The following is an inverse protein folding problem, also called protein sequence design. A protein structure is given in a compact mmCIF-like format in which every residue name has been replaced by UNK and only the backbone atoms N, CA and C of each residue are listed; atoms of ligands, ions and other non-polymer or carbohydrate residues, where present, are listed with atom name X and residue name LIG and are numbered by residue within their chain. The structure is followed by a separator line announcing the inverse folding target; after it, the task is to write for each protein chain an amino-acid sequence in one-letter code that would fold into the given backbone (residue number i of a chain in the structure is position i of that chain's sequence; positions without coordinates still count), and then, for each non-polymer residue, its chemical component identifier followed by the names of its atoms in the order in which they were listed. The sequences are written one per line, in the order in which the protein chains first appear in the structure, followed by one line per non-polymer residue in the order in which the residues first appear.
data_IF_752859907495
#
_entry.id   IF_752859907495
#
_cell.length_a   1.000
_cell.length_b   1.000
_cell.length_c   1.000
_cell.angle_alpha   90.00
_cell.angle_beta   90.00
_cell.angle_gamma   90.00
#
_symmetry.space_group_name_H-M   'P 1'
#
loop_
_entity.id
_entity.type
_entity.pdbx_description
1 polymer ?
#
# COMPACT_ATOMS: atom_id res chain seq x y z
N UNK A 1 2.90 -9.99 -28.32
CA UNK A 1 1.90 -9.83 -27.24
C UNK A 1 1.59 -11.77 -27.50
N UNK A 2 1.34 -12.57 -26.77
CA UNK A 2 0.55 -13.65 -26.41
C UNK A 2 -0.61 -13.49 -26.67
N UNK A 3 -1.58 -14.51 -26.40
CA UNK A 3 -2.81 -14.27 -25.99
C UNK A 3 -3.45 -14.19 -24.46
N UNK A 4 -2.66 -14.48 -23.50
CA UNK A 4 -1.95 -14.31 -22.12
C UNK A 4 -1.84 -13.42 -21.84
N UNK A 5 -0.95 -12.41 -22.38
CA UNK A 5 -0.41 -11.59 -22.59
C UNK A 5 -1.45 -10.36 -22.80
N UNK A 6 -2.05 -10.09 -24.19
CA UNK A 6 -3.04 -9.32 -24.45
C UNK A 6 -4.19 -9.55 -23.09
N UNK A 7 -4.80 -10.60 -23.27
CA UNK A 7 -5.94 -10.59 -21.61
C UNK A 7 -5.30 -10.47 -20.27
N UNK A 8 -4.41 -10.13 -20.24
CA UNK A 8 -3.71 -10.00 -18.70
C UNK A 8 -3.72 -8.23 -19.40
N UNK A 9 -3.05 -7.81 -20.16
CA UNK A 9 -2.97 -6.16 -20.61
C UNK A 9 -4.46 -5.42 -20.21
N UNK A 10 -5.62 -6.03 -21.07
CA UNK A 10 -6.52 -5.72 -20.88
C UNK A 10 -7.47 -5.60 -19.76
N UNK A 11 -7.06 -6.97 -18.70
CA UNK A 11 -7.45 -6.82 -17.59
C UNK A 11 -7.16 -5.72 -16.66
N UNK A 12 -5.90 -5.11 -17.00
CA UNK A 12 -4.91 -4.23 -15.88
C UNK A 12 -5.63 -2.80 -16.03
N UNK A 13 -5.93 -2.21 -17.70
CA UNK A 13 -5.94 -1.19 -18.06
C UNK A 13 -7.65 -1.05 -17.16
N UNK A 14 -8.54 -1.74 -17.40
CA UNK A 14 -9.91 -1.47 -15.90
C UNK A 14 -9.33 -1.30 -14.39
N UNK A 15 -8.41 -2.12 -13.71
CA UNK A 15 -7.60 -1.68 -12.74
C UNK A 15 -7.12 -0.06 -12.22
N UNK A 16 -6.91 0.73 -13.18
CA UNK A 16 -6.44 2.05 -12.89
C UNK A 16 -6.84 2.74 -11.54
N UNK A 17 -8.50 3.39 -11.58
CA UNK A 17 -8.95 3.55 -10.58
C UNK A 17 -8.47 3.06 -9.09
N UNK A 18 -8.63 1.98 -8.96
CA UNK A 18 -8.60 0.39 -7.97
C UNK A 18 -7.43 1.13 -7.74
N UNK A 19 -6.23 0.91 -7.89
CA UNK A 19 -5.04 0.87 -7.93
C UNK A 19 -4.77 2.42 -7.48
N UNK A 20 -4.89 3.27 -8.04
CA UNK A 20 -5.00 4.86 -7.63
C UNK A 20 -5.59 4.97 -5.88
N UNK A 21 -6.67 4.56 -5.93
CA UNK A 21 -7.33 4.69 -4.74
C UNK A 21 -6.86 3.97 -3.51
N UNK A 22 -6.35 2.39 -3.99
CA UNK A 22 -5.25 1.87 -2.64
C UNK A 22 -4.12 2.55 -2.64
N UNK A 23 -3.07 3.07 -3.60
CA UNK A 23 -2.09 4.08 -3.76
C UNK A 23 -2.39 5.31 -2.52
N UNK A 24 -3.54 5.97 -2.93
CA UNK A 24 -3.92 6.57 -2.15
C UNK A 24 -3.90 6.78 -0.37
N UNK A 25 -4.91 5.58 -0.32
CA UNK A 25 -4.82 5.46 1.21
C UNK A 25 -3.86 5.20 1.78
N UNK A 26 -2.81 4.31 1.30
CA UNK A 26 -1.42 3.79 1.93
C UNK A 26 -0.39 5.23 2.10
N UNK A 27 -0.88 6.59 0.82
CA UNK A 27 -0.18 7.84 0.97
C UNK A 27 -0.42 8.89 2.45
N UNK A 28 -1.75 8.62 2.15
CA UNK A 28 -2.39 9.37 3.45
C UNK A 28 -2.48 8.69 4.64
N UNK A 29 -2.31 7.82 4.52
CA UNK A 29 -1.32 6.82 6.23
C UNK A 29 -0.09 7.08 6.77
N UNK A 30 0.21 7.98 7.34
CA UNK A 30 1.61 8.20 8.23
C UNK A 30 2.23 6.82 8.51
N UNK A 31 2.81 6.41 7.44
CA UNK A 31 3.79 5.41 7.66
C UNK A 31 5.38 5.90 7.99
N UNK A 32 5.94 6.90 8.77
CA UNK A 32 7.12 7.30 9.33
C UNK A 32 7.56 5.84 10.03
N UNK A 33 8.78 5.35 9.74
CA UNK A 33 9.78 4.68 9.77
C UNK A 33 9.91 4.15 11.43
N UNK A 34 9.78 5.58 12.24
CA UNK A 34 9.70 5.27 13.97
C UNK A 34 8.57 5.41 14.31
N UNK A 35 7.29 5.28 13.24
CA UNK A 35 5.87 5.44 13.97
C UNK A 35 5.50 3.74 14.07
N UNK A 36 5.69 3.06 14.83
CA UNK A 36 5.53 1.82 14.89
C UNK A 36 3.97 1.67 14.54
N UNK A 37 2.77 2.31 15.40
CA UNK A 37 1.57 2.56 14.82
C UNK A 37 1.04 2.95 13.42
N UNK A 38 1.96 4.10 13.09
CA UNK A 38 1.62 4.21 11.41
C UNK A 38 2.09 3.24 10.73
N UNK A 39 3.24 2.23 11.02
CA UNK A 39 3.40 1.23 10.02
C UNK A 39 2.63 0.05 9.99
N UNK A 40 2.07 0.10 11.36
CA UNK A 40 0.49 -1.39 11.43
C UNK A 40 -0.09 -0.67 10.99
N UNK A 41 -0.94 0.38 10.76
CA UNK A 41 -1.94 0.97 10.23
C UNK A 41 -1.47 1.10 8.56
N UNK A 42 -0.23 0.88 8.20
CA UNK A 42 -0.44 0.56 6.65
C UNK A 42 -0.42 -0.83 6.61
N UNK A 43 0.27 -1.79 7.05
CA UNK A 43 0.17 -3.19 7.54
C UNK A 43 -1.41 -3.70 7.25
N UNK A 44 -1.77 -2.96 8.44
CA UNK A 44 -3.57 -3.41 7.92
C UNK A 44 -4.23 -3.25 7.05
N UNK A 45 -3.93 -1.86 6.15
CA UNK A 45 -4.71 -1.56 5.25
C UNK A 45 -4.00 -2.55 3.77
N UNK A 46 -2.93 -3.03 3.78
CA UNK A 46 -2.59 -4.11 2.88
C UNK A 46 -2.70 -5.58 3.01
N UNK A 47 -2.94 -6.04 4.31
CA UNK A 47 -3.42 -7.49 4.83
C UNK A 47 -4.81 -7.30 4.85
N UNK A 48 -5.69 -6.33 4.85
CA UNK A 48 -7.16 -6.17 4.50
C UNK A 48 -7.43 -6.63 2.79
N UNK A 49 -6.58 -5.80 1.94
CA UNK A 49 -6.59 -5.63 0.45
C UNK A 49 -6.28 -7.09 -0.03
N UNK A 50 -5.00 -7.64 0.59
CA UNK A 50 -4.92 -8.75 -0.27
C UNK A 50 -5.82 -10.37 0.40
N UNK A 51 -6.18 -10.20 1.35
CA UNK A 51 -7.09 -10.76 1.87
C UNK A 51 -8.62 -11.07 1.19
N UNK A 52 -9.03 -9.58 0.86
CA UNK A 52 -10.09 -9.39 0.08
C UNK A 52 -9.89 -9.91 -1.59
N UNK A 53 -8.59 -9.99 -2.30
CA UNK A 53 -8.40 -10.46 -3.52
C UNK A 53 -8.30 -12.08 -3.22
N UNK A 54 -8.41 -12.89 -1.86
CA UNK A 54 -8.33 -14.40 -1.86
C UNK A 54 -6.69 -14.55 -1.43
N UNK A 55 -5.82 -13.49 -1.30
CA UNK A 55 -4.52 -13.79 -0.77
C UNK A 55 -4.12 -13.77 0.78
N UNK A 56 -3.67 -15.32 1.33
CA UNK A 56 -3.46 -15.96 2.49
C UNK A 56 -2.52 -15.15 2.78
N UNK A 57 -2.62 -14.06 4.02
CA UNK A 57 -1.82 -13.39 4.42
C UNK A 57 -1.49 -13.43 6.17
N UNK A 58 -0.12 -13.91 6.43
CA UNK A 58 0.39 -13.90 7.88
C UNK A 58 1.13 -12.72 8.10
N UNK A 59 0.49 -12.49 9.33
CA UNK A 59 1.62 -10.78 10.35
C UNK A 59 2.23 -11.36 11.68
N UNK A 60 3.83 -11.33 11.02
CA UNK A 60 5.43 -12.44 11.62
C UNK A 60 5.56 -10.21 12.37
N UNK A 61 4.83 -10.68 14.04
CA UNK A 61 5.64 -9.44 15.23
C UNK A 61 6.86 -9.21 15.29
N UNK A 62 7.45 -8.30 14.66
CA UNK A 62 8.48 -7.77 15.42
C UNK A 62 8.98 -6.52 16.88
N UNK A 63 9.64 -6.94 17.38
CA UNK A 63 9.31 -6.05 18.61
C UNK A 63 10.41 -4.72 18.50
N UNK A 64 9.80 -3.56 18.56
CA UNK A 64 10.30 -2.49 18.58
C UNK A 64 10.19 -2.01 16.84
N UNK A 65 9.76 -2.77 16.08
CA UNK A 65 9.15 -2.30 15.02
C UNK A 65 8.18 -2.55 14.64
N UNK A 66 7.41 -2.03 13.29
CA UNK A 66 6.06 -2.63 12.74
C UNK A 66 5.87 -4.40 11.92
N UNK A 67 4.92 -4.51 12.03
CA UNK A 67 5.18 -6.04 11.36
C UNK A 67 5.60 -6.64 9.70
N UNK A 68 5.97 -7.89 9.58
CA UNK A 68 6.28 -7.83 8.28
C UNK A 68 4.77 -9.19 8.31
N UNK A 69 4.72 -8.62 6.38
CA UNK A 69 3.41 -9.15 6.51
C UNK A 69 4.46 -10.21 5.33
N UNK A 70 3.81 -11.22 5.40
CA UNK A 70 3.87 -12.73 4.73
C UNK A 70 2.62 -13.15 3.76
N UNK A 71 3.03 -13.09 2.30
CA UNK A 71 1.56 -12.87 1.58
C UNK A 71 2.02 -14.61 1.19
N UNK A 72 0.73 -15.30 0.83
CA UNK A 72 0.93 -16.35 -0.12
C UNK A 72 -0.39 -16.57 -1.32
N UNK A 73 0.45 -16.70 -1.86
CA UNK A 73 -0.35 -17.12 -3.70
C UNK A 73 -0.25 -18.80 -4.12
N UNK A 74 -1.07 -19.84 -3.83
CA UNK A 74 -0.98 -20.78 -4.18
C UNK A 74 -0.69 -21.08 -5.59
N UNK A 75 0.02 -21.40 -6.37
CA UNK A 75 0.45 -21.43 -8.06
C UNK A 75 -0.89 -22.12 -8.44
N UNK A 76 -1.06 -22.17 -9.48
CA UNK A 76 -1.49 -23.02 -10.81
C UNK A 76 -0.97 -24.20 -11.05
N UNK A 77 -1.76 -25.34 -11.32
CA UNK A 77 -1.67 -26.90 -11.62
C UNK A 77 -1.08 -27.22 -13.17
N UNK A 78 -0.36 -25.52 -13.55
CA UNK A 78 -0.14 -25.70 -15.02
C UNK A 78 1.22 -25.41 -14.87
N UNK A 79 2.37 -26.41 -14.96
CA UNK A 79 3.59 -26.59 -15.16
C UNK A 79 4.61 -26.09 -13.89
N UNK A 80 5.70 -26.85 -14.43
CA UNK A 80 6.63 -26.94 -12.78
C UNK A 80 7.04 -25.48 -11.80
N UNK A 81 6.30 -24.98 -10.87
CA UNK A 81 6.18 -24.30 -10.20
C UNK A 81 6.98 -23.80 -9.85
N UNK A 82 7.65 -22.56 -10.75
CA UNK A 82 8.93 -21.37 -10.03
C UNK A 82 8.27 -20.78 -9.06
N UNK A 83 8.86 -20.96 -8.01
CA UNK A 83 8.20 -19.99 -6.42
C UNK A 83 8.63 -18.43 -6.84
N UNK A 84 8.26 -17.55 -7.27
CA UNK A 84 7.69 -16.50 -7.32
C UNK A 84 8.01 -15.70 -6.16
N UNK A 85 9.03 -14.80 -5.31
CA UNK A 85 9.23 -13.89 -3.72
C UNK A 85 8.98 -12.53 -4.46
N UNK A 86 8.41 -11.77 -3.82
CA UNK A 86 8.06 -10.40 -4.63
C UNK A 86 8.36 -9.62 -2.84
N UNK A 87 9.22 -8.99 -2.83
CA UNK A 87 9.26 -8.25 -1.65
C UNK A 87 9.31 -6.57 -1.69
N UNK A 88 8.64 -5.83 -0.90
CA UNK A 88 8.23 -4.74 -0.70
C UNK A 88 8.44 -4.15 0.45
N UNK A 89 8.77 -2.32 0.86
CA UNK A 89 8.89 -1.84 2.03
C UNK A 89 7.93 -0.68 1.60
N UNK A 90 6.77 -0.70 2.60
CA UNK A 90 5.70 0.07 3.30
C UNK A 90 5.68 1.37 3.86
N UNK A 91 7.22 1.30 4.49
CA UNK A 91 7.34 2.21 5.71
C UNK A 91 8.12 3.90 4.66
N UNK A 92 7.92 4.84 5.44
CA UNK A 92 8.56 6.16 4.66
C UNK A 92 9.58 6.84 5.44
N UNK A 93 10.35 7.27 4.62
CA UNK A 93 11.46 8.21 5.48
C UNK A 93 10.83 9.71 5.28
N UNK A 94 9.95 10.02 5.58
CA UNK A 94 9.43 11.52 5.70
C UNK A 94 9.78 12.39 7.27
N UNK A 95 10.30 12.94 7.72
CA UNK A 95 9.87 13.97 9.10
C UNK A 95 8.35 13.58 8.98
N UNK A 96 7.91 13.62 10.32
CA UNK A 96 6.14 13.18 10.07
C UNK A 96 6.17 14.97 10.50
N UNK A 97 4.84 15.35 9.68
CA UNK A 97 4.02 16.62 9.40
C UNK A 97 4.41 17.08 11.06
N UNK A 98 3.68 18.24 11.43
CA UNK A 98 3.77 18.66 12.87
C UNK A 98 2.36 18.03 13.25
N UNK A 99 2.44 18.09 14.08
CA UNK A 99 0.51 17.74 13.90
C UNK A 99 0.01 18.87 14.02
N UNK A 100 -1.43 18.99 13.48
CA UNK A 100 -1.53 20.21 13.34
C UNK A 100 -2.01 20.90 14.37
N UNK A 101 -1.40 22.29 14.80
CA UNK A 101 -2.01 22.45 15.86
C UNK A 101 -3.30 22.75 15.70
N UNK A 102 -4.07 23.15 17.04
CA UNK A 102 -5.74 23.32 17.04
C UNK A 102 -6.39 24.33 16.26
N UNK A 103 -7.09 24.28 15.04
CA UNK A 103 -7.76 25.48 14.76
C UNK A 103 -6.72 26.43 13.60
N UNK A 104 -7.09 25.12 12.19
CA UNK A 104 -6.68 26.53 10.85
C UNK A 104 -8.44 26.55 10.74
N UNK A 105 -8.75 27.73 10.87
CA UNK A 105 -9.54 28.15 10.09
C UNK A 105 -9.73 27.86 8.38
N UNK A 106 -11.39 27.36 8.17
CA UNK A 106 -10.69 27.08 6.58
C UNK A 106 -10.60 27.43 5.59
N UNK A 107 -9.60 27.60 5.25
CA UNK A 107 -8.55 28.45 4.09
C UNK A 107 -9.77 27.73 2.72
N UNK A 108 -9.91 28.83 1.47
CA UNK A 108 -10.24 28.10 0.28
C UNK A 108 -9.52 28.03 -0.60
N UNK A 109 -9.85 26.65 -1.40
CA UNK A 109 -9.58 25.67 -2.31
C UNK A 109 -7.99 26.04 -2.98
N UNK A 110 -8.09 27.05 -3.14
CA UNK A 110 -6.57 28.08 -3.96
C UNK A 110 -5.46 27.75 -2.78
N UNK A 111 -5.78 28.13 -1.68
CA UNK A 111 -4.66 27.58 -0.92
C UNK A 111 -3.78 26.18 -1.26
N UNK A 112 -4.64 25.26 -0.89
CA UNK A 112 -3.70 24.10 -1.08
C UNK A 112 -3.15 23.40 -1.90
N UNK A 113 -3.40 24.00 -3.09
CA UNK A 113 -2.46 23.94 -4.59
C UNK A 113 -1.07 24.41 -4.35
N UNK A 114 -0.79 25.38 -3.48
CA UNK A 114 0.54 25.88 -2.99
C UNK A 114 1.17 25.12 -1.88
N UNK A 115 0.76 24.70 -1.03
CA UNK A 115 1.25 23.93 -0.42
C UNK A 115 1.94 22.78 -0.52
N UNK A 116 1.57 22.25 -1.87
CA UNK A 116 2.34 20.62 -1.86
C UNK A 116 3.36 20.94 -3.44
N UNK A 117 3.81 22.14 -3.63
CA UNK A 117 4.84 22.15 -4.64
C UNK A 117 6.20 22.20 -4.29
N UNK A 118 6.85 21.93 -3.21
CA UNK A 118 7.87 21.33 -2.55
C UNK A 118 8.44 20.42 -2.63
#
# INVERSE_FOLDING_TARGET
MNEAQRQASDWLSGQYEAMEKLLQSLVDTDSNSYDKAGVDAVGELLATQLLADGISVERIPVDGFGDVLLAELPGGQAAPASRCCCSAIATRYFPKAPRPLAAIPKMPNWLMALAWRI
#
